data_IF_414608726761
#
_entry.id   IF_414608726761
#
_cell.length_a   1.000
_cell.length_b   1.000
_cell.length_c   1.000
_cell.angle_alpha   90.00
_cell.angle_beta   90.00
_cell.angle_gamma   90.00
#
_symmetry.space_group_name_H-M   'P 1'
#
loop_
_entity.id
_entity.type
_entity.pdbx_description
1 polymer ?
#
# COMPACT_ATOMS: atom_id res chain seq x y z
N UNK A 1 9.05 -5.33 11.07
CA UNK A 1 8.15 -6.31 10.53
C UNK A 1 8.17 -6.16 9.08
N UNK A 2 7.96 -7.12 8.10
CA UNK A 2 7.55 -6.81 6.38
C UNK A 2 6.47 -6.75 6.74
N UNK A 3 6.11 -6.01 5.43
CA UNK A 3 4.89 -5.63 4.86
C UNK A 3 4.48 -6.02 3.96
N UNK A 4 3.62 -7.31 4.10
CA UNK A 4 3.14 -8.05 2.23
C UNK A 4 2.16 -6.68 2.00
N UNK A 5 1.94 -6.51 0.76
CA UNK A 5 1.57 -5.56 -0.54
C UNK A 5 0.49 -6.52 -1.59
N UNK A 6 0.28 -6.34 -1.89
CA UNK A 6 -0.84 -6.45 -3.10
C UNK A 6 -1.19 -5.46 -3.79
N UNK A 7 -0.22 -5.08 -5.22
CA UNK A 7 -0.72 -4.02 -5.74
C UNK A 7 -1.93 -4.28 -7.00
N UNK A 8 -1.97 -5.79 -7.61
CA UNK A 8 -2.75 -6.01 -8.42
C UNK A 8 -3.44 -7.29 -8.59
N UNK A 9 -4.47 -7.65 -8.70
CA UNK A 9 -5.41 -9.29 -8.68
C UNK A 9 -4.90 -9.84 -9.29
N UNK A 10 -3.89 -9.75 -10.44
CA UNK A 10 -3.09 -10.78 -11.57
C UNK A 10 -2.35 -12.34 -10.65
N UNK A 11 -2.70 -13.29 -11.12
CA UNK A 11 -2.32 -14.39 -10.83
C UNK A 11 -1.09 -14.93 -11.16
N UNK A 12 -0.98 -14.38 -12.58
CA UNK A 12 0.23 -14.66 -13.05
C UNK A 12 1.26 -14.70 -12.80
N UNK A 13 2.67 -15.60 -13.10
CA UNK A 13 3.79 -15.49 -12.39
C UNK A 13 4.65 -14.11 -12.64
N UNK A 14 5.53 -13.73 -11.68
CA UNK A 14 6.39 -12.92 -12.08
C UNK A 14 7.39 -12.94 -13.42
N UNK A 15 7.78 -12.50 -14.18
CA UNK A 15 8.65 -12.29 -14.92
C UNK A 15 9.99 -11.02 -14.52
N UNK A 16 9.56 -10.40 -13.68
CA UNK A 16 10.27 -8.96 -13.51
C UNK A 16 10.28 -8.86 -12.09
N UNK A 17 11.53 -8.32 -11.07
CA UNK A 17 11.67 -8.37 -9.84
C UNK A 17 12.26 -6.69 -9.86
N UNK A 18 11.60 -5.92 -9.27
CA UNK A 18 12.01 -4.66 -8.57
C UNK A 18 12.74 -4.54 -7.27
N UNK A 19 14.07 -4.78 -6.72
CA UNK A 19 14.39 -4.35 -5.83
C UNK A 19 14.97 -2.49 -5.72
N UNK A 20 14.92 -2.30 -4.36
CA UNK A 20 15.20 -1.30 -4.07
C UNK A 20 16.47 -1.97 -2.61
N UNK A 21 17.50 -1.98 -2.67
CA UNK A 21 18.71 -2.18 -2.08
C UNK A 21 18.41 -1.00 -0.88
N UNK A 22 18.26 -1.33 0.59
CA UNK A 22 19.02 -1.02 1.72
C UNK A 22 20.37 -0.42 1.97
N UNK A 23 20.31 0.72 2.61
CA UNK A 23 21.74 0.85 3.49
C UNK A 23 21.86 0.03 4.30
N UNK A 24 21.16 -0.66 5.15
CA UNK A 24 20.96 -1.58 6.01
C UNK A 24 21.77 -2.76 6.15
N UNK A 25 22.42 -3.19 7.31
CA UNK A 25 23.37 -4.42 6.78
C UNK A 25 22.40 -5.45 6.96
N UNK A 26 21.27 -5.77 8.18
CA UNK A 26 20.64 -6.62 8.20
C UNK A 26 19.41 -7.28 7.71
N UNK A 27 19.31 -6.45 6.51
CA UNK A 27 18.75 -7.07 5.57
C UNK A 27 18.93 -6.85 3.85
N UNK A 28 18.56 -7.60 2.88
CA UNK A 28 19.13 -7.25 1.43
C UNK A 28 18.25 -6.39 0.64
N UNK A 29 16.70 -5.52 0.96
CA UNK A 29 16.26 -4.53 0.33
C UNK A 29 15.46 -3.80 1.61
N UNK A 30 15.47 -2.59 1.04
CA UNK A 30 14.05 -2.11 1.31
C UNK A 30 12.60 -2.57 1.12
N UNK A 31 12.66 -3.26 -0.35
CA UNK A 31 11.27 -3.70 -1.22
C UNK A 31 11.62 -4.78 -2.28
N UNK A 32 11.04 -5.55 -2.20
CA UNK A 32 10.72 -6.24 -3.39
C UNK A 32 9.42 -6.28 -4.28
N UNK A 33 9.49 -5.91 -5.35
CA UNK A 33 8.08 -6.06 -6.06
C UNK A 33 8.39 -7.21 -6.93
N UNK A 34 7.20 -7.64 -7.58
CA UNK A 34 7.47 -8.41 -8.82
C UNK A 34 6.35 -8.28 -9.80
N UNK A 35 6.51 -8.58 -10.78
CA UNK A 35 5.48 -8.08 -11.75
C UNK A 35 5.30 -9.33 -12.99
N UNK A 36 4.46 -9.59 -13.81
CA UNK A 36 4.60 -9.78 -14.68
C UNK A 36 4.64 -9.66 -16.31
N UNK A 37 4.74 -10.03 -17.41
CA UNK A 37 4.82 -9.13 -18.62
C UNK A 37 3.73 -8.26 -18.87
N UNK A 38 2.53 -8.59 -18.32
CA UNK A 38 1.25 -7.43 -18.65
C UNK A 38 1.76 -6.21 -18.05
N UNK A 39 1.82 -6.38 -16.50
CA UNK A 39 1.34 -5.17 -15.81
C UNK A 39 2.99 -4.66 -15.30
N UNK A 40 4.57 -5.09 -16.36
CA UNK A 40 5.54 -4.54 -16.68
C UNK A 40 5.33 -2.82 -16.09
N UNK A 41 4.20 -2.00 -16.80
CA UNK A 41 4.11 -0.46 -16.35
C UNK A 41 4.35 -0.36 -14.78
N UNK A 42 3.70 -1.02 -14.07
CA UNK A 42 3.46 -1.16 -12.56
C UNK A 42 4.96 -0.69 -12.15
N UNK A 43 6.32 -1.48 -12.67
CA UNK A 43 7.59 -0.29 -11.85
C UNK A 43 7.58 0.57 -12.53
N UNK A 44 7.19 1.46 -13.14
CA UNK A 44 7.51 2.98 -13.63
C UNK A 44 7.27 4.12 -12.63
N UNK A 45 6.92 3.71 -11.50
CA UNK A 45 6.39 4.13 -10.56
C UNK A 45 7.18 4.01 -8.91
N UNK A 46 7.92 2.58 -9.28
CA UNK A 46 9.01 1.77 -8.14
C UNK A 46 10.52 1.97 -8.93
N UNK A 47 11.32 2.58 -8.09
CA UNK A 47 12.70 3.03 -7.91
C UNK A 47 13.52 1.67 -7.15
N UNK A 48 14.67 1.16 -8.14
CA UNK A 48 15.28 0.25 -7.67
C UNK A 48 15.84 -0.26 -9.14
N UNK A 49 16.94 -1.52 -8.64
CA UNK A 49 17.68 -2.46 -9.54
C UNK A 49 16.07 -3.48 -10.08
N UNK A 50 16.31 -3.75 -11.77
CA UNK A 50 14.97 -4.34 -12.17
C UNK A 50 16.53 -5.56 -12.44
N UNK A 51 15.69 -6.81 -12.21
CA UNK A 51 16.10 -8.27 -12.71
C UNK A 51 15.50 -8.78 -13.27
N UNK A 52 15.37 -9.82 -14.21
CA UNK A 52 14.31 -10.52 -15.24
C UNK A 52 14.63 -12.12 -13.20
N UNK A 53 13.34 -12.11 -13.22
CA UNK A 53 12.40 -13.48 -12.54
C UNK A 53 12.73 -14.67 -12.79
N UNK A 54 13.89 -15.73 -11.31
CA UNK A 54 14.01 -16.57 -11.53
C UNK A 54 12.59 -17.99 -11.62
N UNK A 55 13.15 -19.15 -11.11
CA UNK A 55 11.65 -19.79 -11.73
C UNK A 55 10.86 -19.94 -10.48
N UNK A 56 11.18 -19.55 -9.51
CA UNK A 56 10.06 -19.41 -8.26
C UNK A 56 9.71 -17.89 -7.76
N UNK A 57 9.96 -17.06 -8.61
CA UNK A 57 9.97 -15.75 -8.01
C UNK A 57 8.83 -14.89 -7.32
N UNK A 58 7.33 -15.70 -7.08
CA UNK A 58 6.50 -15.62 -6.88
C UNK A 58 5.09 -14.82 -7.57
N UNK A 59 4.25 -14.30 -7.06
CA UNK A 59 2.87 -13.87 -8.22
C UNK A 59 3.08 -12.20 -8.66
N UNK A 60 2.11 -12.16 -9.59
CA UNK A 60 2.34 -10.53 -10.07
C UNK A 60 1.81 -9.61 -8.90
N UNK A 61 2.46 -8.54 -8.56
CA UNK A 61 1.73 -7.15 -7.49
C UNK A 61 2.08 -7.75 -6.42
N UNK A 62 2.59 -8.91 -6.14
CA UNK A 62 3.66 -9.05 -4.40
C UNK A 62 4.40 -7.81 -4.17
N UNK A 63 4.44 -7.57 -3.11
CA UNK A 63 5.02 -6.11 -2.52
C UNK A 63 5.53 -6.80 -0.83
N UNK A 64 7.13 -7.33 -1.21
CA UNK A 64 7.65 -7.24 0.38
C UNK A 64 8.29 -6.46 0.33
N UNK A 65 7.77 -5.50 1.52
CA UNK A 65 8.38 -4.14 1.75
C UNK A 65 8.88 -3.94 3.23
N UNK A 66 10.24 -4.19 3.35
CA UNK A 66 10.78 -3.75 4.67
C UNK A 66 10.90 -2.21 5.48
N UNK A 67 10.41 -1.30 4.66
CA UNK A 67 10.53 -0.16 4.91
C UNK A 67 10.09 0.59 6.38
N UNK A 68 9.94 1.49 6.93
CA UNK A 68 9.37 1.54 8.50
C UNK A 68 8.06 2.09 7.88
N UNK A 69 7.16 2.02 8.95
CA UNK A 69 6.09 2.17 9.23
C UNK A 69 4.93 3.85 8.07
N UNK A 70 6.18 4.68 8.63
CA UNK A 70 5.62 5.56 8.12
C UNK A 70 5.94 6.11 6.34
N UNK A 71 7.28 5.69 6.16
CA UNK A 71 7.62 5.31 5.02
C UNK A 71 6.51 4.42 4.12
N UNK A 72 6.50 3.65 4.78
CA UNK A 72 5.44 2.79 3.94
C UNK A 72 3.71 3.08 3.76
N UNK A 73 3.53 4.13 4.61
CA UNK A 73 2.33 5.00 4.74
C UNK A 73 2.08 5.90 3.91
N UNK A 74 3.23 6.78 3.75
CA UNK A 74 3.60 8.02 2.80
C UNK A 74 3.66 7.01 0.96
N UNK A 75 4.23 6.17 1.09
CA UNK A 75 3.71 5.35 -0.64
C UNK A 75 2.81 4.99 -0.90
N UNK A 76 1.72 4.66 0.09
CA UNK A 76 0.74 4.15 0.28
C UNK A 76 -0.22 6.02 -0.44
N UNK A 77 0.01 7.25 0.06
CA UNK A 77 -0.22 8.58 0.04
C UNK A 77 -0.25 8.73 -1.22
N UNK A 78 1.29 9.08 -2.03
CA UNK A 78 1.50 9.33 -2.72
C UNK A 78 0.95 8.51 -3.95
N UNK A 79 1.44 7.29 -3.65
CA UNK A 79 0.91 6.20 -4.87
C UNK A 79 -0.28 5.96 -5.59
N UNK A 80 -1.16 6.28 -4.65
CA UNK A 80 -3.08 6.07 -5.46
C UNK A 80 -4.07 6.49 -3.82
N UNK A 81 -3.62 6.66 -2.59
CA UNK A 81 -4.48 7.11 -1.61
C UNK A 81 -5.09 8.37 -2.32
N UNK A 82 -3.71 9.67 -2.38
CA UNK A 82 -3.96 10.84 -2.83
C UNK A 82 -4.40 11.00 -4.23
N UNK A 83 -4.10 10.60 -5.14
CA UNK A 83 -5.05 10.50 -6.19
C UNK A 83 -6.16 10.07 -6.30
N UNK A 84 -6.72 9.06 -5.02
CA UNK A 84 -8.10 8.71 -5.02
C UNK A 84 -8.85 9.86 -4.62
N UNK A 85 -8.65 10.65 -3.61
CA UNK A 85 -9.35 11.18 -2.50
C UNK A 85 -9.15 12.39 -2.46
N UNK A 86 -8.17 13.03 -3.24
CA UNK A 86 -7.51 14.60 -3.06
C UNK A 86 -6.90 14.79 -2.02
N UNK A 87 -6.49 14.27 -0.20
CA UNK A 87 -5.93 14.05 0.40
C UNK A 87 -4.90 13.53 0.92
N UNK A 88 -3.89 13.93 1.48
CA UNK A 88 -2.45 14.35 1.96
C UNK A 88 -2.73 13.83 3.51
N UNK A 89 -2.12 13.24 4.35
CA UNK A 89 -2.35 14.00 6.06
C UNK A 89 -1.59 15.36 6.23
N UNK A 90 -0.50 16.24 5.24
CA UNK A 90 0.31 17.22 5.27
C UNK A 90 -1.34 18.40 4.70
N UNK A 91 -1.94 17.84 4.42
CA UNK A 91 -3.53 18.91 4.48
C UNK A 91 -4.23 18.88 5.94
N UNK A 92 -4.22 17.70 6.55
CA UNK A 92 -4.52 17.99 8.10
C UNK A 92 -3.78 18.12 8.99
N UNK A 93 -2.44 18.51 9.33
CA UNK A 93 -1.43 19.19 9.73
C UNK A 93 -0.49 17.47 10.28
N UNK A 94 -0.33 17.05 9.15
CA UNK A 94 0.56 15.18 9.53
C UNK A 94 -0.68 14.38 9.79
N UNK A 95 -1.92 14.52 10.39
CA UNK A 95 -3.02 13.40 10.73
C UNK A 95 -3.51 12.92 9.41
N UNK A 96 -3.27 11.43 9.60
CA UNK A 96 -3.01 10.19 8.83
C UNK A 96 -4.93 9.89 9.47
N UNK A 97 -4.94 10.06 10.62
CA UNK A 97 -6.66 9.58 10.46
C UNK A 97 -7.33 10.44 10.08
N UNK A 98 -7.22 11.97 9.81
CA UNK A 98 -8.29 12.98 9.21
C UNK A 98 -7.84 12.74 8.13
N UNK A 99 -6.85 12.32 7.13
CA UNK A 99 -6.72 12.32 5.95
C UNK A 99 -7.62 11.06 5.79
N UNK A 100 -7.62 9.74 6.03
CA UNK A 100 -8.14 8.85 5.86
C UNK A 100 -9.42 8.81 6.10
N UNK A 101 -10.03 9.96 7.38
CA UNK A 101 -11.70 9.80 7.17
C UNK A 101 -12.26 10.51 6.27
N UNK A 102 -11.94 11.95 6.18
CA UNK A 102 -11.98 12.58 5.11
C UNK A 102 -12.15 12.04 3.64
N UNK A 103 -11.26 10.97 3.22
CA UNK A 103 -11.12 10.06 2.44
C UNK A 103 -12.10 9.12 2.04
N UNK A 104 -12.43 8.69 3.29
CA UNK A 104 -13.48 8.24 3.26
C UNK A 104 -14.69 8.54 3.09
N UNK A 105 -15.02 10.10 3.65
CA UNK A 105 -16.63 10.43 3.92
C UNK A 105 -16.86 10.71 2.31
N UNK A 106 -15.45 11.12 1.51
CA UNK A 106 -15.66 11.62 0.33
C UNK A 106 -16.29 9.77 -0.47
N UNK A 107 -15.81 9.60 -0.54
CA UNK A 107 -16.33 8.30 -1.30
C UNK A 107 -17.22 7.50 -0.91
N UNK A 108 -18.03 7.82 -0.08
CA UNK A 108 -19.15 7.65 0.58
C UNK A 108 -20.47 8.55 0.19
N UNK A 109 -19.88 9.84 -0.14
CA UNK A 109 -20.81 11.08 -0.06
C UNK A 109 -22.00 10.58 -1.67
N UNK A 110 -21.36 10.18 -2.34
CA UNK A 110 -22.33 9.94 -3.88
C UNK A 110 -22.66 8.58 -4.18
N UNK A 111 -22.26 7.47 -3.34
CA UNK A 111 -22.89 6.10 -4.00
C UNK A 111 -22.34 4.70 -2.23
N UNK A 112 -23.13 3.91 -3.09
CA UNK A 112 -22.97 2.54 -2.08
C UNK A 112 -21.64 2.47 -1.87
N UNK A 113 -20.95 2.09 -0.39
CA UNK A 113 -19.62 1.87 -0.14
C UNK A 113 -19.21 1.04 -1.00
N UNK A 114 -17.69 1.26 -1.89
CA UNK A 114 -17.18 0.21 -2.41
C UNK A 114 -16.15 -0.23 -1.26
N UNK A 115 -15.48 -1.62 -1.90
CA UNK A 115 -15.01 -2.57 -1.30
C UNK A 115 -13.67 -1.20 -0.51
N UNK A 116 -13.10 -0.26 -1.35
CA UNK A 116 -12.23 0.67 -1.18
C UNK A 116 -12.50 1.55 -0.12
N UNK A 117 -13.67 2.08 0.08
CA UNK A 117 -14.20 2.92 0.76
C UNK A 117 -14.30 2.49 2.12
N UNK A 118 -14.43 0.72 2.41
CA UNK A 118 -15.02 0.23 3.37
C UNK A 118 -13.55 -0.17 4.10
N UNK A 119 -12.66 -0.52 3.12
CA UNK A 119 -10.76 -0.99 3.40
C UNK A 119 -10.57 0.85 4.22
N UNK A 120 -10.68 1.56 3.41
CA UNK A 120 -10.49 3.02 3.91
C UNK A 120 -10.77 3.83 5.10
N UNK A 121 -12.23 3.54 5.16
CA UNK A 121 -12.91 3.70 7.10
C UNK A 121 -12.48 2.63 7.73
N UNK A 122 -11.85 1.54 7.88
CA UNK A 122 -11.11 0.31 8.37
C UNK A 122 -10.13 1.23 8.85
N UNK A 123 -8.81 1.37 8.14
CA UNK A 123 -7.51 2.19 8.69
C UNK A 123 -7.60 3.59 9.27
N UNK A 124 -8.72 4.32 8.69
CA UNK A 124 -9.22 5.52 9.73
C UNK A 124 -9.37 5.62 10.77
N UNK A 125 -10.19 3.86 11.15
CA UNK A 125 -10.78 3.75 12.90
C UNK A 125 -9.45 3.51 13.53
N UNK A 126 -8.81 2.62 12.56
CA UNK A 126 -7.71 2.22 13.48
C UNK A 126 -6.58 3.41 14.17
N UNK A 127 -6.44 4.08 12.83
CA UNK A 127 -5.33 4.89 13.17
C UNK A 127 -6.23 6.11 14.38
N UNK A 128 -7.43 5.92 14.78
CA UNK A 128 -7.95 6.99 15.80
C UNK A 128 -7.84 6.36 17.14
N UNK A 129 -8.07 4.87 16.85
CA UNK A 129 -7.73 4.10 18.34
C UNK A 129 -6.17 3.75 18.52
N UNK A 130 -5.45 3.75 17.44
CA UNK A 130 -3.87 4.03 17.83
C UNK A 130 -3.45 5.57 18.70
N UNK A 131 -4.24 6.31 17.94
CA UNK A 131 -3.98 8.01 18.73
C UNK A 131 -4.42 7.76 20.17
N UNK A 132 -5.49 7.22 20.44
CA UNK A 132 -6.38 7.13 21.46
C UNK A 132 -5.98 6.85 22.39
N UNK A 133 -4.60 5.98 22.04
CA UNK A 133 -3.94 4.55 23.16
C UNK A 133 -4.73 3.39 23.60
N UNK A 134 -5.56 3.22 22.67
CA UNK A 134 -6.53 2.10 22.69
C UNK A 134 -5.86 0.51 22.30
N UNK A 135 -5.23 0.54 21.22
CA UNK A 135 -4.71 -0.56 20.69
C UNK A 135 -3.18 -0.84 20.94
N UNK A 136 -2.39 -1.48 20.84
CA UNK A 136 -0.92 -1.95 20.89
C UNK A 136 -0.89 -1.55 19.64
N UNK A 137 0.69 -0.45 19.66
CA UNK A 137 0.80 0.23 18.89
C UNK A 137 1.62 -0.40 17.17
N UNK A 138 2.36 -1.45 17.57
CA UNK A 138 2.46 -2.67 16.54
C UNK A 138 1.42 -3.51 16.03
N UNK A 139 0.52 -3.75 16.27
CA UNK A 139 -0.46 -4.36 16.06
C UNK A 139 -1.39 -3.56 15.10
N UNK A 140 -1.65 -2.29 15.74
CA UNK A 140 -2.64 -1.47 15.10
C UNK A 140 -2.06 -0.94 13.58
N UNK A 141 -0.72 -0.66 13.86
CA UNK A 141 0.72 -0.14 12.83
C UNK A 141 0.37 -1.67 11.48
N UNK A 142 0.57 -2.75 11.94
CA UNK A 142 0.35 -3.80 11.33
C UNK A 142 -1.09 -3.94 10.77
N UNK A 143 -2.22 -3.51 11.14
CA UNK A 143 -3.85 -3.53 11.04
C UNK A 143 -4.20 -2.00 9.74
N UNK A 144 -3.29 -1.03 9.99
CA UNK A 144 -3.53 -0.19 9.24
C UNK A 144 -2.97 -0.42 7.52
N UNK A 145 -1.76 -1.01 7.79
CA UNK A 145 -1.13 -1.33 6.65
C UNK A 145 -1.73 -2.78 6.10
N UNK A 146 -2.15 -3.44 6.32
CA UNK A 146 -2.73 -4.19 5.69
C UNK A 146 -4.34 -3.55 5.42
N UNK A 147 -5.06 -2.92 5.85
CA UNK A 147 -6.69 -2.21 5.50
C UNK A 147 -5.89 -1.35 3.89
N UNK A 148 -4.70 -0.94 4.11
CA UNK A 148 -4.43 0.13 3.08
C UNK A 148 -4.02 -0.79 1.69
N UNK A 149 -3.49 -2.24 2.52
CA UNK A 149 -3.35 -2.64 1.21
C UNK A 149 -4.09 -3.30 0.46
N UNK A 150 -5.44 -3.89 1.06
CA UNK A 150 -6.36 -4.26 0.51
C UNK A 150 -7.07 -3.10 -0.03
N UNK A 151 -7.16 -1.87 0.13
CA UNK A 151 -7.84 -0.92 -0.57
C UNK A 151 -7.51 -0.26 -2.12
N UNK A 152 -5.93 -0.78 -1.56
CA UNK A 152 -4.66 -0.31 -2.92
C UNK A 152 -4.96 -1.88 -3.96
N UNK A 153 -5.32 -3.03 -3.60
CA UNK A 153 -5.30 -3.91 -4.25
C UNK A 153 -6.94 -3.72 -5.35
N UNK A 154 -7.74 -3.45 -4.21
CA UNK A 154 -9.03 -3.06 -5.00
C UNK A 154 -9.39 -2.08 -5.56
N UNK A 155 -8.61 -0.60 -5.49
CA UNK A 155 -8.81 0.27 -6.47
C UNK A 155 -7.91 -0.40 -7.90
N UNK A 156 -7.09 -1.02 -7.76
CA UNK A 156 -6.02 -1.44 -8.68
C UNK A 156 -6.88 -2.11 -10.01
N UNK A 157 -7.63 -3.24 -9.03
CA UNK A 157 -8.61 -4.20 -9.76
C UNK A 157 -9.64 -3.25 -10.46
N UNK A 158 -10.20 -1.81 -10.25
CA UNK A 158 -11.34 -1.27 -10.82
C UNK A 158 -10.71 -0.46 -11.93
N UNK A 159 -9.53 -0.36 -11.99
CA UNK A 159 -8.80 0.33 -13.24
C UNK A 159 -7.46 -0.82 -14.04
N UNK A 160 -8.31 -2.08 -13.71
CA UNK A 160 -7.67 -3.16 -14.72
C UNK A 160 -6.66 -3.93 -14.70
N UNK A 161 -6.22 -3.80 -13.59
CA UNK A 161 -4.60 -4.37 -13.21
C UNK A 161 -4.95 -5.51 -12.52
#
# INVERSE_FOLDING_TARGET
>A
MPVLRRITTCTAPSVLVVERATQRPDRPYDYRLQVCRRHRWLIEQWHGRRTEAGPDTGVCGEVLDHRDYLTVVRSHVDLWLRPLTFHDPDDHDGDLSRALTAGYELLIEHREPTGVAVAIGHAARITVALKADELDVEAGRTQVLAALSVAETLDAASRGA
#
